data_IF_676421762137
#
_entry.id   IF_676421762137
#
_cell.length_a   1.000
_cell.length_b   1.000
_cell.length_c   1.000
_cell.angle_alpha   90.00
_cell.angle_beta   90.00
_cell.angle_gamma   90.00
#
_symmetry.space_group_name_H-M   'P 1'
#
loop_
_entity.id
_entity.type
_entity.pdbx_description
1 polymer ?
#
# COMPACT_ATOMS: atom_id res chain seq x y z
N UNK A 1 26.41 -3.08 12.64
CA UNK A 1 27.87 -3.49 11.74
C UNK A 1 27.98 -3.55 10.42
N UNK A 2 29.17 -2.05 10.11
CA UNK A 2 29.51 -2.07 8.95
C UNK A 2 30.28 -2.69 8.04
N UNK A 3 30.02 -3.33 7.07
CA UNK A 3 31.11 -4.41 6.21
C UNK A 3 32.10 -3.26 5.68
N UNK A 4 33.56 -3.60 6.40
CA UNK A 4 34.68 -3.12 5.97
C UNK A 4 34.58 -2.71 4.47
N UNK A 5 34.98 -3.65 3.75
CA UNK A 5 34.61 -3.31 2.24
C UNK A 5 33.45 -3.24 1.65
N UNK A 6 32.82 -2.59 2.43
CA UNK A 6 31.43 -1.71 1.36
C UNK A 6 30.99 -0.74 1.85
N UNK A 7 30.80 0.12 0.56
CA UNK A 7 31.04 2.01 0.41
C UNK A 7 29.43 2.17 -0.07
N UNK A 8 28.43 1.80 0.38
CA UNK A 8 27.31 1.96 0.08
C UNK A 8 26.98 1.71 -1.38
N UNK A 9 27.37 0.95 -1.88
CA UNK A 9 26.74 0.91 -3.18
C UNK A 9 25.87 0.35 -3.70
N UNK A 10 24.69 -0.48 -3.11
CA UNK A 10 23.86 -0.99 -3.04
C UNK A 10 22.64 0.02 -2.88
N UNK A 11 22.95 1.38 -1.67
CA UNK A 11 22.45 2.51 -1.62
C UNK A 11 22.56 3.24 -2.69
N UNK A 12 23.50 3.97 -3.05
CA UNK A 12 23.78 4.65 -4.54
C UNK A 12 22.61 4.05 -5.39
N UNK A 13 22.74 2.96 -5.84
CA UNK A 13 22.20 2.59 -6.91
C UNK A 13 20.47 2.15 -6.89
N UNK A 14 20.23 1.45 -5.44
CA UNK A 14 19.02 2.02 -5.15
C UNK A 14 17.73 3.43 -4.95
N UNK A 15 19.01 4.29 -4.56
CA UNK A 15 19.12 6.40 -4.52
C UNK A 15 18.98 6.32 -5.97
N UNK A 16 19.43 6.36 -6.67
CA UNK A 16 19.74 6.51 -8.18
C UNK A 16 18.36 6.16 -8.95
N UNK A 17 18.07 4.63 -8.48
CA UNK A 17 16.77 3.94 -9.01
C UNK A 17 15.39 5.00 -8.41
N UNK A 18 15.53 4.70 -7.28
CA UNK A 18 13.96 5.55 -6.73
C UNK A 18 13.86 7.02 -6.87
N UNK A 19 14.88 7.70 -7.54
CA UNK A 19 15.50 9.17 -8.06
C UNK A 19 14.82 9.14 -9.92
N UNK A 20 14.53 7.98 -10.46
CA UNK A 20 14.22 8.00 -11.63
C UNK A 20 12.42 7.56 -11.70
N UNK A 21 12.35 6.50 -10.31
CA UNK A 21 10.56 6.57 -10.32
C UNK A 21 9.92 7.93 -9.72
N UNK A 22 10.73 9.08 -9.44
CA UNK A 22 10.01 10.00 -8.47
C UNK A 22 8.85 10.61 -10.08
N UNK A 23 9.60 10.67 -11.08
CA UNK A 23 8.56 11.26 -12.00
C UNK A 23 6.65 10.63 -11.89
N UNK A 24 7.00 9.31 -11.79
CA UNK A 24 5.83 8.89 -11.71
C UNK A 24 4.39 9.25 -10.82
N UNK A 25 5.04 9.89 -9.76
CA UNK A 25 4.37 10.40 -8.17
C UNK A 25 4.14 12.00 -9.07
N UNK A 26 4.05 12.47 -10.12
CA UNK A 26 4.01 13.94 -10.41
C UNK A 26 2.10 14.02 -11.11
N UNK A 27 1.93 13.81 -10.13
CA UNK A 27 0.07 13.88 -10.93
C UNK A 27 -1.21 14.25 -9.54
N UNK A 28 -1.80 14.89 -9.98
CA UNK A 28 -2.69 15.75 -9.02
C UNK A 28 -2.90 15.43 -7.90
N UNK A 29 -3.62 13.85 -7.93
CA UNK A 29 -4.04 12.69 -6.78
C UNK A 29 -2.67 12.73 -6.17
N UNK A 30 -1.11 12.77 -6.54
CA UNK A 30 -0.01 12.00 -6.04
C UNK A 30 0.19 10.44 -6.32
N UNK A 31 -0.85 9.68 -6.70
CA UNK A 31 -0.81 8.19 -7.00
C UNK A 31 -0.07 8.37 -8.19
N UNK A 32 1.10 6.93 -7.92
CA UNK A 32 1.61 7.16 -9.22
C UNK A 32 1.06 6.50 -10.52
N UNK A 33 1.68 6.57 -11.33
CA UNK A 33 1.63 6.02 -12.49
C UNK A 33 2.10 4.89 -12.55
N UNK A 34 1.40 3.78 -13.69
CA UNK A 34 1.75 2.42 -13.47
C UNK A 34 2.71 2.09 -13.91
N UNK A 35 3.48 2.98 -14.89
CA UNK A 35 4.75 2.40 -15.34
C UNK A 35 5.73 3.86 -15.38
N UNK A 36 7.34 3.50 -15.59
CA UNK A 36 7.82 5.11 -15.99
C UNK A 36 8.91 4.46 -16.56
N UNK A 37 9.75 5.60 -17.76
CA UNK A 37 11.04 5.27 -18.47
C UNK A 37 12.17 6.03 -17.43
N UNK A 38 12.87 4.89 -17.35
CA UNK A 38 13.97 5.20 -16.09
C UNK A 38 15.44 6.38 -17.14
N UNK A 39 14.70 6.89 -18.30
CA UNK A 39 15.96 8.02 -18.77
C UNK A 39 14.75 8.97 -19.40
N UNK A 40 13.66 8.89 -19.51
CA UNK A 40 12.93 10.01 -20.52
C UNK A 40 11.43 10.14 -19.16
N UNK A 41 11.50 9.96 -18.14
CA UNK A 41 10.01 10.31 -17.36
C UNK A 41 8.75 9.09 -17.76
N UNK A 42 8.09 9.92 -17.80
CA UNK A 42 6.51 9.12 -18.02
C UNK A 42 6.22 9.98 -19.17
N UNK A 43 6.01 8.35 -20.39
CA UNK A 43 5.50 8.81 -21.25
C UNK A 43 4.06 9.73 -21.79
N UNK A 44 3.89 10.41 -22.19
CA UNK A 44 2.77 11.10 -22.43
C UNK A 44 1.17 10.48 -22.71
N UNK A 45 1.23 9.49 -23.29
CA UNK A 45 0.42 8.32 -23.60
C UNK A 45 0.55 7.39 -22.58
N UNK A 46 1.04 7.48 -21.31
CA UNK A 46 1.02 6.77 -19.94
C UNK A 46 -0.34 6.32 -19.53
N UNK A 47 -1.02 4.88 -19.19
CA UNK A 47 -1.86 4.59 -18.76
C UNK A 47 -2.34 5.49 -17.30
N UNK A 48 -3.29 6.51 -17.22
CA UNK A 48 -3.32 7.27 -16.05
C UNK A 48 -4.17 6.39 -15.34
N UNK A 49 -4.71 4.44 -15.36
CA UNK A 49 -5.27 3.98 -14.45
C UNK A 49 -3.68 2.99 -13.70
N UNK A 50 -3.73 2.86 -12.32
CA UNK A 50 -3.72 2.33 -11.68
C UNK A 50 -4.05 1.24 -10.82
N UNK A 51 -3.28 0.21 -10.12
CA UNK A 51 -3.77 -0.19 -9.72
C UNK A 51 -4.08 0.24 -8.14
N UNK A 52 -4.60 -0.30 -6.83
CA UNK A 52 -4.18 0.03 -5.61
C UNK A 52 -3.13 -0.19 -5.20
N UNK A 53 -2.58 -1.90 -5.53
CA UNK A 53 -1.31 -1.85 -4.65
C UNK A 53 0.22 -1.32 -5.96
N UNK A 54 -0.23 -1.04 -6.76
CA UNK A 54 0.85 0.06 -7.73
C UNK A 54 0.78 0.94 -6.95
N UNK A 55 -0.05 1.44 -7.06
CA UNK A 55 -0.39 2.73 -6.23
C UNK A 55 0.10 2.96 -4.66
N UNK A 56 0.06 1.97 -3.73
CA UNK A 56 0.11 2.08 -2.47
C UNK A 56 1.69 0.91 -1.55
N UNK A 57 2.08 0.73 -2.79
CA UNK A 57 2.97 -0.77 -2.13
C UNK A 57 4.71 -0.06 -2.24
N UNK A 58 5.05 1.20 -2.39
CA UNK A 58 6.31 1.66 -2.49
C UNK A 58 6.88 2.26 -0.47
N UNK A 59 5.79 2.18 -0.01
CA UNK A 59 6.37 3.10 1.25
C UNK A 59 7.14 2.57 1.87
N UNK A 60 7.73 1.30 2.21
CA UNK A 60 8.54 0.66 3.08
C UNK A 60 9.89 1.31 2.44
N UNK A 61 10.53 0.74 0.83
CA UNK A 61 11.43 0.53 0.56
C UNK A 61 11.50 2.17 0.34
N UNK A 62 10.87 3.42 0.66
CA UNK A 62 11.17 4.53 -0.21
C UNK A 62 11.14 5.10 1.42
N UNK A 63 10.68 4.66 2.42
CA UNK A 63 10.51 5.36 3.53
C UNK A 63 12.09 4.97 4.12
N UNK A 64 12.70 3.93 3.85
CA UNK A 64 13.99 3.03 4.25
C UNK A 64 14.96 3.71 4.06
N UNK A 65 15.13 4.16 2.23
CA UNK A 65 15.99 4.76 1.61
C UNK A 65 16.00 6.37 1.87
N UNK A 66 14.44 7.43 2.62
CA UNK A 66 14.66 8.35 3.00
C UNK A 66 15.38 8.78 3.90
N UNK A 67 14.89 7.41 5.25
CA UNK A 67 16.09 7.33 6.19
C UNK A 67 17.58 6.94 6.35
N UNK A 68 18.11 5.95 4.90
CA UNK A 68 19.40 6.19 4.73
C UNK A 68 20.29 7.06 3.96
N UNK A 69 19.47 7.64 3.09
CA UNK A 69 20.36 8.95 2.56
C UNK A 69 20.26 9.94 2.57
N UNK A 70 19.10 10.25 4.09
CA UNK A 70 18.73 11.98 4.78
C UNK A 70 18.12 12.50 3.93
N UNK A 71 17.48 11.83 2.21
CA UNK A 71 16.14 12.19 1.84
C UNK A 71 15.04 12.01 1.68
N UNK A 72 14.26 13.23 2.27
CA UNK A 72 13.24 13.15 2.99
C UNK A 72 11.46 12.91 1.69
N UNK A 73 11.99 13.06 0.25
CA UNK A 73 11.56 12.86 -0.82
C UNK A 73 10.61 11.32 -1.57
N UNK A 74 11.49 10.82 -0.92
CA UNK A 74 10.84 9.52 -1.11
C UNK A 74 9.72 9.01 -0.12
N UNK A 75 9.85 8.84 1.33
CA UNK A 75 8.63 8.78 2.00
C UNK A 75 7.92 9.79 1.88
N UNK A 76 8.11 11.51 1.14
CA UNK A 76 6.71 11.88 1.25
C UNK A 76 6.04 11.84 0.06
N UNK A 77 6.28 11.14 -0.95
CA UNK A 77 5.77 10.84 -2.14
C UNK A 77 4.87 9.44 -1.99
N UNK A 78 5.43 8.41 -1.36
CA UNK A 78 4.64 7.51 -1.08
C UNK A 78 3.74 7.49 0.06
N UNK A 79 4.07 8.35 0.95
CA UNK A 79 2.61 8.95 2.18
C UNK A 79 1.49 9.36 1.28
N UNK A 80 2.00 10.53 0.60
CA UNK A 80 1.06 11.06 0.02
C UNK A 80 0.18 10.20 -1.36
N UNK A 81 0.56 9.02 -1.87
CA UNK A 81 0.20 8.03 -2.36
C UNK A 81 -1.04 7.91 -1.95
N UNK A 82 -0.39 6.83 -0.23
CA UNK A 82 -1.45 5.96 0.34
C UNK A 82 -2.61 6.85 0.90
N UNK A 83 -2.24 8.44 1.25
CA UNK A 83 -3.47 9.25 1.90
C UNK A 83 -4.30 9.34 0.61
N UNK A 84 -3.68 9.86 -0.93
CA UNK A 84 -4.62 9.69 -2.00
C UNK A 84 -5.33 8.63 -2.15
N UNK A 85 -5.22 7.22 -2.47
CA UNK A 85 -5.76 6.23 -2.49
C UNK A 85 -6.59 5.89 -1.35
N UNK A 86 -6.55 6.56 0.14
CA UNK A 86 -7.49 6.61 1.61
C UNK A 86 -8.15 7.60 0.93
N UNK A 87 -7.91 8.66 0.85
CA UNK A 87 -9.17 9.47 0.52
C UNK A 87 -10.20 9.18 -0.14
N UNK A 88 -9.74 8.36 -1.09
CA UNK A 88 -11.16 7.98 -2.41
C UNK A 88 -11.54 6.75 -1.74
N UNK A 89 -11.21 6.09 -0.56
CA UNK A 89 -12.33 4.51 -0.04
C UNK A 89 -13.90 5.54 -0.33
N UNK A 90 -14.98 4.31 -0.30
CA UNK A 90 -15.77 4.30 -0.04
C UNK A 90 -16.25 4.49 1.07
N UNK A 91 -18.04 4.81 1.15
CA UNK A 91 -18.27 4.92 2.75
C UNK A 91 -18.46 3.68 3.57
N UNK A 92 -18.00 2.65 3.17
CA UNK A 92 -17.80 0.58 3.14
C UNK A 92 -16.22 1.10 4.01
N UNK A 93 -15.33 2.03 3.64
CA UNK A 93 -13.68 1.94 4.37
C UNK A 93 -13.34 0.90 3.23
N UNK A 94 -13.88 0.36 1.98
CA UNK A 94 -13.46 -0.18 0.85
C UNK A 94 -12.66 0.59 -0.14
N UNK A 95 -11.61 0.13 -0.52
CA UNK A 95 -11.17 0.70 -1.72
C UNK A 95 -11.52 -0.25 -3.25
N UNK A 96 -11.07 -0.15 -4.15
CA UNK A 96 -11.17 -0.41 -5.46
C UNK A 96 -9.64 -0.74 -5.87
N UNK A 97 -9.66 -1.91 -6.92
CA UNK A 97 -8.66 -2.49 -7.27
C UNK A 97 -7.89 -1.41 -8.49
N UNK A 98 -8.56 -0.44 -9.37
CA UNK A 98 -8.05 0.32 -10.12
C UNK A 98 -8.75 1.76 -10.06
N UNK A 99 -7.73 2.21 -10.66
CA UNK A 99 -8.23 4.35 -9.94
C UNK A 99 -7.26 5.17 -11.19
N UNK A 100 -8.22 5.97 -11.88
CA UNK A 100 -7.26 6.80 -12.96
C UNK A 100 -6.36 8.12 -11.58
N UNK A 101 -5.71 7.87 -11.64
CA UNK A 101 -4.45 8.87 -11.09
C UNK A 101 -4.41 10.72 -11.04
N UNK A 102 -5.22 10.92 -12.36
CA UNK A 102 -5.97 12.09 -12.24
C UNK A 102 -6.59 12.90 -12.02
N UNK A 103 -7.97 11.88 -12.40
CA UNK A 103 -9.23 12.37 -11.96
C UNK A 103 -9.45 11.77 -10.34
N UNK A 104 -8.83 10.83 -10.04
CA UNK A 104 -9.30 10.05 -8.85
C UNK A 104 -10.69 9.14 -8.57
N UNK A 105 -10.79 8.73 -9.77
CA UNK A 105 -11.98 8.23 -9.65
C UNK A 105 -11.94 6.77 -9.77
N UNK A 106 -12.18 5.85 -9.12
CA UNK A 106 -12.34 3.91 -9.01
C UNK A 106 -12.88 3.71 -10.71
N UNK A 107 -11.59 3.23 -11.68
CA UNK A 107 -12.10 2.24 -12.83
C UNK A 107 -12.26 0.80 -12.61
N UNK A 108 -11.94 0.14 -11.93
CA UNK A 108 -12.54 -0.76 -11.53
C UNK A 108 -12.74 -0.90 -9.89
N UNK A 109 -14.10 -1.43 -9.29
CA UNK A 109 -14.78 -0.95 -8.19
C UNK A 109 -14.97 -2.11 -7.55
N UNK A 110 -14.67 -3.01 -8.28
CA UNK A 110 -14.26 -4.28 -7.27
C UNK A 110 -12.96 -4.53 -6.12
N UNK A 111 -13.52 -4.63 -4.54
CA UNK A 111 -12.70 -4.55 -3.30
C UNK A 111 -12.53 -5.92 -2.91
N UNK A 112 -11.51 -6.23 -2.70
CA UNK A 112 -11.03 -7.47 -2.33
C UNK A 112 -9.64 -7.63 -1.28
N UNK A 113 -9.33 -8.72 -0.93
CA UNK A 113 -8.10 -9.10 -0.58
C UNK A 113 -7.06 -8.91 -1.59
N UNK A 114 -7.35 -9.41 -2.46
CA UNK A 114 -6.76 -10.29 -3.49
C UNK A 114 -6.10 -9.28 -4.56
N UNK A 115 -5.72 -10.10 -6.01
CA UNK A 115 -5.05 -8.97 -7.38
C UNK A 115 -5.33 -7.49 -6.82
N UNK A 116 -4.45 -6.86 -7.28
CA UNK A 116 -4.81 -5.20 -7.11
C UNK A 116 -4.71 -4.56 -6.60
N UNK A 117 -4.76 -5.03 -4.52
CA UNK A 117 -4.93 -4.81 -3.74
C UNK A 117 -4.19 -5.15 -2.42
N UNK A 118 -4.01 -6.46 -2.38
CA UNK A 118 -3.29 -7.36 -1.42
C UNK A 118 -2.13 -7.02 -0.61
N UNK A 119 -1.09 -6.08 -1.22
CA UNK A 119 0.16 -5.52 -0.59
C UNK A 119 -0.21 -4.17 -0.14
N UNK A 120 -1.24 -3.44 -0.43
CA UNK A 120 -1.68 -2.38 0.26
C UNK A 120 -2.07 -2.33 1.22
N UNK A 121 -3.34 -3.44 1.93
CA UNK A 121 -2.97 -4.21 3.41
C UNK A 121 -2.00 -4.42 4.14
N UNK A 122 -0.53 -5.10 3.28
CA UNK A 122 0.64 -5.60 3.88
C UNK A 122 1.07 -4.18 4.38
N UNK A 123 1.39 -3.44 3.73
CA UNK A 123 2.31 -2.05 3.65
C UNK A 123 1.86 -1.12 4.70
N UNK A 124 0.50 -1.40 5.35
CA UNK A 124 0.07 -0.28 5.91
C UNK A 124 0.25 -0.67 7.16
N UNK A 125 0.10 -2.05 7.74
CA UNK A 125 0.85 -2.70 8.97
C UNK A 125 2.53 -2.76 8.74
N UNK A 126 2.75 -3.12 7.95
CA UNK A 126 4.58 -3.15 7.90
C UNK A 126 4.83 -1.89 7.94
N UNK A 127 4.26 -0.37 7.69
CA UNK A 127 5.10 0.43 7.80
C UNK A 127 4.97 1.59 8.79
N UNK A 128 3.48 0.84 9.86
CA UNK A 128 3.10 1.32 11.28
C UNK A 128 4.88 0.30 12.00
N UNK A 129 5.10 -0.67 11.62
CA UNK A 129 5.65 -1.35 12.31
C UNK A 129 6.89 -0.99 12.32
N UNK A 130 7.48 -0.92 11.30
CA UNK A 130 9.22 0.14 10.39
C UNK A 130 9.28 0.79 11.13
N UNK A 131 7.94 1.67 11.00
CA UNK A 131 8.30 3.38 11.12
C UNK A 131 7.26 4.03 12.50
N UNK A 132 6.95 3.25 13.07
CA UNK A 132 6.16 4.11 14.46
C UNK A 132 4.84 5.15 13.97
N UNK A 133 4.32 4.93 12.80
CA UNK A 133 3.28 6.30 12.55
C UNK A 133 1.87 5.36 12.45
N UNK A 134 1.21 6.13 13.40
CA UNK A 134 -0.20 6.08 13.29
C UNK A 134 -1.24 5.78 12.36
N UNK A 135 -0.92 6.83 11.48
CA UNK A 135 -1.52 7.09 10.33
C UNK A 135 -1.52 5.82 9.57
N UNK A 136 -0.52 4.94 9.59
CA UNK A 136 -0.61 3.72 8.88
C UNK A 136 -1.51 2.61 9.87
N UNK A 137 -1.14 2.57 10.90
CA UNK A 137 -1.73 1.69 11.52
C UNK A 137 -3.42 2.10 11.39
N UNK A 138 -3.92 3.39 12.14
CA UNK A 138 -5.21 3.78 11.75
C UNK A 138 -6.14 3.33 10.24
N UNK A 139 -5.25 3.26 9.46
CA UNK A 139 -6.15 3.04 7.84
C UNK A 139 -6.03 1.50 7.63
N UNK A 140 -5.26 0.80 8.08
CA UNK A 140 -5.00 -0.47 8.21
C UNK A 140 -6.26 -0.84 9.16
N UNK A 141 -6.15 -0.58 9.88
CA UNK A 141 -7.33 -1.27 10.68
C UNK A 141 -8.94 -0.79 10.45
N UNK A 142 -8.92 0.29 9.83
CA UNK A 142 -9.80 1.06 9.28
C UNK A 142 -10.72 -0.18 7.93
N UNK A 143 -9.47 -0.18 6.77
CA UNK A 143 -9.72 -0.82 6.20
C UNK A 143 -9.87 -2.57 6.18
N UNK A 144 -8.81 -3.11 7.51
CA UNK A 144 -8.93 -4.49 7.90
C UNK A 144 -11.02 -4.48 8.61
N UNK A 145 -11.39 -3.95 9.35
CA UNK A 145 -12.49 -4.37 10.01
C UNK A 145 -13.51 -4.10 8.71
N UNK A 146 -13.56 -3.10 7.83
CA UNK A 146 -14.31 -3.51 6.69
C UNK A 146 -14.09 -4.76 5.95
N UNK A 147 -12.92 -4.98 5.47
CA UNK A 147 -12.59 -6.38 4.69
C UNK A 147 -13.52 -7.56 5.62
N UNK A 148 -12.71 -7.75 7.04
CA UNK A 148 -13.77 -8.58 7.82
C UNK A 148 -14.77 -8.74 7.60
N UNK A 149 -15.85 -7.32 7.77
CA UNK A 149 -17.40 -7.12 7.50
C UNK A 149 -17.64 -7.64 6.20
N UNK A 150 -16.90 -7.18 4.98
CA UNK A 150 -17.84 -7.22 3.88
C UNK A 150 -17.33 -8.58 2.91
N UNK A 151 -15.99 -8.51 3.30
CA UNK A 151 -15.09 -9.53 2.16
C UNK A 151 -15.31 -11.15 2.84
N UNK A 152 -14.98 -11.56 4.19
CA UNK A 152 -15.23 -12.26 5.01
C UNK A 152 -16.59 -13.47 5.12
N UNK A 153 -16.62 -14.57 3.65
CA UNK A 153 -17.61 -15.64 4.47
C UNK A 153 -17.59 -17.19 4.39
N UNK A 154 -17.39 -17.58 5.44
CA UNK A 154 -16.82 -18.30 6.28
C UNK A 154 -16.87 -19.69 5.56
N UNK A 155 -15.91 -20.55 4.94
CA UNK A 155 -14.26 -20.51 5.47
C UNK A 155 -13.46 -19.50 4.64
N UNK A 156 -14.08 -18.22 3.40
CA UNK A 156 -13.30 -17.66 2.23
C UNK A 156 -13.37 -16.16 2.18
N UNK A 157 -13.01 -15.81 1.32
CA UNK A 157 -13.14 -14.39 1.84
C UNK A 157 -13.67 -14.05 -0.41
N UNK A 158 -14.50 -13.42 -0.43
CA UNK A 158 -14.82 -12.72 -1.97
C UNK A 158 -14.61 -11.67 -2.02
N UNK A 159 -14.67 -10.94 -3.49
CA UNK A 159 -14.40 -10.18 -3.78
C UNK A 159 -16.08 -9.23 -4.15
N UNK A 160 -16.24 -7.81 -3.58
CA UNK A 160 -17.21 -7.50 -3.54
C UNK A 160 -17.14 -6.14 -4.09
N UNK A 161 -18.34 -5.35 -4.46
CA UNK A 161 -18.35 -3.60 -4.87
C UNK A 161 -18.00 -2.81 -3.85
N UNK A 162 -17.16 -1.76 -4.15
CA UNK A 162 -16.45 -1.25 -3.13
C UNK A 162 -17.18 -0.62 -2.12
N UNK A 163 -18.69 0.39 -3.28
CA UNK A 163 -20.06 0.87 -2.58
C UNK A 163 -21.32 0.12 -2.21
N UNK A 164 -21.31 -0.87 -2.82
CA UNK A 164 -22.46 -1.27 -2.46
C UNK A 164 -22.09 -2.61 -1.11
N UNK A 165 -21.41 -3.27 -1.36
CA UNK A 165 -20.78 -4.54 -0.60
C UNK A 165 -21.37 -6.10 -1.03
N UNK A 166 -22.33 -5.59 -2.32
CA UNK A 166 -22.46 -7.17 -3.14
C UNK A 166 -21.58 -7.44 -4.11
N UNK A 167 -21.52 -8.73 -3.54
CA UNK A 167 -20.62 -9.84 -4.15
C UNK A 167 -20.36 -10.22 -5.67
N UNK A 168 -19.14 -9.78 -6.41
CA UNK A 168 -19.10 -9.62 -7.69
C UNK A 168 -18.11 -10.98 -8.14
N UNK A 169 -17.27 -10.80 -7.68
CA UNK A 169 -16.72 -12.60 -8.45
C UNK A 169 -16.58 -13.66 -6.53
N UNK A 170 -17.28 -14.45 -6.32
CA UNK A 170 -17.24 -15.74 -5.46
C UNK A 170 -15.99 -16.60 -5.76
N UNK A 171 -15.17 -15.96 -5.86
CA UNK A 171 -13.71 -16.42 -6.51
C UNK A 171 -12.31 -16.26 -5.52
N UNK A 172 -11.70 -17.46 -5.07
CA UNK A 172 -10.59 -17.66 -4.44
C UNK A 172 -9.21 -17.24 -5.45
N UNK A 173 -8.65 -16.65 -5.17
CA UNK A 173 -7.09 -16.15 -5.78
C UNK A 173 -6.36 -17.04 -4.81
N UNK A 174 -5.00 -17.33 -5.76
CA UNK A 174 -4.12 -17.87 -4.80
C UNK A 174 -3.30 -16.85 -4.10
N UNK A 175 -3.36 -15.40 -4.85
CA UNK A 175 -2.43 -13.84 -4.18
C UNK A 175 -3.31 -13.81 -2.95
N UNK A 176 -4.56 -14.39 -2.40
CA UNK A 176 -5.33 -14.17 -1.62
C UNK A 176 -4.50 -14.76 -0.23
N UNK A 177 -3.84 -15.73 -0.37
CA UNK A 177 -2.94 -16.81 0.40
C UNK A 177 -2.42 -16.26 1.34
N UNK A 178 -1.69 -14.91 1.35
CA UNK A 178 -0.97 -13.71 2.43
C UNK A 178 -1.95 -13.32 3.33
N UNK A 179 -2.80 -13.23 3.70
CA UNK A 179 -3.94 -12.52 4.19
C UNK A 179 -4.07 -13.32 5.77
N UNK A 180 -4.15 -14.80 5.91
CA UNK A 180 -3.98 -15.27 6.97
C UNK A 180 -2.26 -15.18 7.75
N UNK A 181 -1.52 -15.03 7.34
CA UNK A 181 0.03 -14.53 7.33
C UNK A 181 -0.46 -13.53 8.35
N UNK A 182 -0.37 -12.28 7.32
CA UNK A 182 -0.95 -10.94 7.76
C UNK A 182 -2.14 -10.60 9.30
N UNK A 183 -2.72 -11.82 9.21
CA UNK A 183 -3.06 -11.40 10.25
C UNK A 183 -3.13 -12.36 11.30
N UNK A 184 -1.80 -12.91 11.72
CA UNK A 184 -1.15 -13.98 12.70
C UNK A 184 -0.51 -12.37 13.05
N UNK A 185 0.25 -12.08 12.20
CA UNK A 185 1.56 -10.42 12.40
C UNK A 185 0.45 -9.90 13.59
N UNK A 186 -0.93 -9.28 13.19
CA UNK A 186 -2.05 -8.30 13.92
C UNK A 186 -2.35 -8.61 15.30
N UNK A 187 -2.07 -10.14 15.33
CA UNK A 187 -2.47 -11.04 16.62
C UNK A 187 -1.50 -10.57 17.58
N UNK A 188 -0.66 -11.49 17.38
CA UNK A 188 0.66 -11.16 17.80
C UNK A 188 0.72 -9.83 18.55
N UNK A 189 0.86 -8.76 17.91
CA UNK A 189 0.86 -7.16 17.75
C UNK A 189 0.39 -6.86 18.43
N UNK A 190 -1.22 -6.80 18.67
CA UNK A 190 -2.44 -6.76 19.72
C UNK A 190 -1.88 -7.67 20.83
N UNK A 191 -1.41 -8.51 21.25
CA UNK A 191 -1.52 -9.69 22.06
C UNK A 191 0.51 -8.79 23.08
N UNK A 192 1.36 -8.55 22.35
CA UNK A 192 2.28 -7.81 23.02
C UNK A 192 2.08 -6.74 23.54
N UNK A 193 1.56 -6.03 22.46
CA UNK A 193 0.91 -3.99 23.05
C UNK A 193 -0.13 -4.42 24.34
N UNK A 194 -0.84 -5.36 24.60
CA UNK A 194 -2.09 -5.84 25.89
C UNK A 194 -0.79 -6.17 26.49
N UNK A 195 -0.25 -7.28 26.20
CA UNK A 195 0.86 -7.30 27.51
C UNK A 195 1.78 -6.59 28.06
N UNK A 196 2.13 -5.61 26.77
CA UNK A 196 3.39 -4.00 27.36
C UNK A 196 2.39 -3.26 28.22
N UNK A 197 1.27 -2.80 27.76
CA UNK A 197 0.49 -1.87 28.56
C UNK A 197 -0.30 -2.56 30.43
N UNK A 198 0.25 -3.82 30.30
CA UNK A 198 -0.27 -4.14 32.18
C UNK A 198 1.17 -3.98 32.76
N UNK A 199 2.10 -3.57 31.74
CA UNK A 199 3.46 -3.78 32.57
C UNK A 199 4.32 -2.43 33.15
N UNK A 200 3.96 -1.60 32.63
CA UNK A 200 3.65 -0.17 33.09
C UNK A 200 2.53 0.82 33.38
#
# INVERSE_FOLDING_TARGET
>A
MRIQSYDDQLLHLAADLAQRLLPAFDTPTGIPFGSVNLLYGVDENESKITSTAGGGTLTLEFGILSRLTNNTVFERVTKKSVRGIWSRRSKLNLVGAHINVFTGEWTQKDAGIGTSIDSFYEYLLKAYLLFGDEEYLYIFQEAYKAAMHYLHHDPWYVEVNMNSGATVWPLFNSLQAFWPGLQVWLHIFLIIDVALSHIF
#
